data_IF_039993392852
#
_entry.id   IF_039993392852
#
_cell.length_a   1.000
_cell.length_b   1.000
_cell.length_c   1.000
_cell.angle_alpha   90.00
_cell.angle_beta   90.00
_cell.angle_gamma   90.00
#
_symmetry.space_group_name_H-M   'P 1'
#
loop_
_entity.id
_entity.type
_entity.pdbx_description
1 polymer ?
#
# COMPACT_ATOMS: atom_id res chain seq x y z
N UNK A 1 21.08 -2.77 0.95
CA UNK A 1 21.94 -4.01 1.42
C UNK A 1 20.64 -5.20 2.12
N UNK A 2 19.78 -6.23 0.79
CA UNK A 2 18.99 -7.06 0.87
C UNK A 2 19.68 -7.92 2.04
N UNK A 3 19.04 -7.86 3.80
CA UNK A 3 19.02 -8.63 4.92
C UNK A 3 18.99 -9.87 4.31
N UNK A 4 19.74 -10.83 4.70
CA UNK A 4 19.63 -12.64 4.01
C UNK A 4 18.59 -12.93 4.89
N UNK A 5 17.04 -12.77 4.22
CA UNK A 5 15.83 -13.42 3.84
C UNK A 5 15.87 -15.02 4.02
N UNK A 6 15.74 -15.94 4.70
CA UNK A 6 15.61 -17.12 5.19
C UNK A 6 15.12 -17.76 4.08
N UNK A 7 15.88 -18.58 3.36
CA UNK A 7 15.33 -19.38 2.44
C UNK A 7 14.32 -21.04 2.42
N UNK A 8 13.49 -20.90 1.93
CA UNK A 8 12.34 -21.65 2.22
C UNK A 8 12.38 -22.46 0.53
N UNK A 9 12.75 -23.58 1.52
CA UNK A 9 12.67 -24.52 0.78
C UNK A 9 11.31 -25.62 0.42
N UNK A 10 11.21 -25.77 -0.60
CA UNK A 10 9.81 -26.43 -1.57
C UNK A 10 9.84 -27.88 -1.00
N UNK A 11 9.03 -27.77 -0.34
CA UNK A 11 8.74 -29.51 -0.11
C UNK A 11 8.31 -30.73 -1.50
N UNK A 12 7.95 -29.98 -2.59
CA UNK A 12 7.23 -30.77 -3.76
C UNK A 12 8.32 -30.73 -4.61
N UNK A 13 9.50 -29.72 -5.05
CA UNK A 13 10.53 -29.19 -5.99
C UNK A 13 11.83 -29.27 -5.36
N UNK A 14 12.42 -29.58 -4.02
CA UNK A 14 13.49 -29.14 -3.56
C UNK A 14 14.00 -28.01 -3.84
N UNK A 15 13.47 -27.00 -4.08
CA UNK A 15 13.95 -25.43 -5.00
C UNK A 15 14.03 -24.49 -3.58
N UNK A 16 15.21 -23.91 -3.51
CA UNK A 16 14.90 -23.19 -2.64
C UNK A 16 14.64 -21.39 -3.10
N UNK A 17 13.94 -21.18 -2.19
CA UNK A 17 12.85 -19.90 -2.06
C UNK A 17 13.25 -18.77 -1.44
N UNK A 18 13.32 -17.45 -2.10
CA UNK A 18 13.70 -16.09 -1.26
C UNK A 18 12.12 -15.66 -0.98
N UNK A 19 11.47 -15.54 0.13
CA UNK A 19 10.12 -14.15 0.07
C UNK A 19 10.82 -12.85 -0.09
N UNK A 20 10.04 -12.00 -1.11
CA UNK A 20 10.45 -10.98 -0.99
C UNK A 20 9.12 -10.33 -1.14
N UNK A 21 8.99 -9.15 -0.36
CA UNK A 21 8.07 -7.97 0.25
C UNK A 21 8.17 -6.70 -0.23
N UNK A 22 7.67 -6.32 -1.36
CA UNK A 22 7.35 -5.05 -1.77
C UNK A 22 6.15 -3.58 -0.63
N UNK A 23 6.65 -2.98 -0.65
CA UNK A 23 5.43 -2.28 -0.16
C UNK A 23 5.23 -0.44 -0.73
N UNK A 24 4.56 -0.53 -1.36
CA UNK A 24 4.21 1.08 -1.91
C UNK A 24 3.54 1.89 -1.04
N UNK A 25 3.84 2.92 -0.62
CA UNK A 25 2.65 4.49 0.22
C UNK A 25 2.23 5.40 -0.71
N UNK A 26 1.44 5.83 -0.99
CA UNK A 26 0.92 6.66 -1.35
C UNK A 26 -0.01 8.02 -0.90
N UNK A 27 0.98 9.15 -1.03
CA UNK A 27 1.25 10.27 -0.16
C UNK A 27 0.36 11.38 -0.57
N UNK A 28 -0.59 11.68 -0.32
CA UNK A 28 -1.34 13.09 -1.33
C UNK A 28 -1.08 14.59 -0.46
N UNK A 29 -0.31 15.03 -1.39
CA UNK A 29 0.77 16.39 -0.51
C UNK A 29 0.15 17.56 -0.81
N UNK A 30 -0.51 18.43 0.65
CA UNK A 30 -1.24 19.51 0.90
C UNK A 30 -0.22 20.50 -0.06
N UNK A 31 -0.72 20.81 -1.35
CA UNK A 31 -0.44 22.16 -1.92
C UNK A 31 -1.70 23.04 -2.90
N UNK A 32 -1.48 23.86 -3.28
CA UNK A 32 -2.69 24.72 -3.85
C UNK A 32 -2.96 23.86 -5.79
N UNK A 33 -1.59 23.58 -6.35
CA UNK A 33 -1.99 22.65 -7.85
C UNK A 33 -1.40 21.20 -7.36
N UNK A 34 -2.03 20.54 -8.30
CA UNK A 34 -1.24 19.18 -8.69
C UNK A 34 0.24 19.37 -8.68
N UNK A 35 0.81 18.18 -8.50
CA UNK A 35 2.05 17.79 -8.44
C UNK A 35 2.48 18.08 -10.01
N UNK A 36 2.15 17.57 -11.18
CA UNK A 36 2.40 17.63 -12.59
C UNK A 36 1.52 18.66 -13.03
N UNK A 37 0.53 19.05 -12.95
CA UNK A 37 -0.43 20.20 -13.83
C UNK A 37 -0.78 21.89 -13.02
N UNK A 38 -0.67 22.44 -13.19
CA UNK A 38 -1.41 24.11 -13.31
C UNK A 38 -3.09 23.97 -12.38
N UNK A 39 -3.41 22.50 -12.88
CA UNK A 39 -5.20 23.16 -11.92
C UNK A 39 -4.84 22.50 -10.27
N UNK A 40 -6.10 23.02 -10.14
CA UNK A 40 -6.19 23.05 -8.13
C UNK A 40 -6.06 21.61 -7.54
N UNK A 41 -5.34 21.48 -6.72
CA UNK A 41 -5.53 20.32 -6.15
C UNK A 41 -6.85 20.30 -4.77
N UNK A 42 -7.67 18.88 -5.26
CA UNK A 42 -8.32 18.95 -4.13
C UNK A 42 -7.59 18.82 -2.92
N UNK A 43 -6.27 18.69 -2.90
CA UNK A 43 -6.30 18.79 -0.52
C UNK A 43 -6.36 19.77 -0.57
N UNK A 44 -6.66 20.95 -1.46
CA UNK A 44 -6.94 22.51 -0.66
C UNK A 44 -8.42 22.30 -0.48
N UNK A 45 -9.53 21.82 -0.46
CA UNK A 45 -10.68 22.26 -0.65
C UNK A 45 -10.74 21.30 0.91
N UNK A 46 -11.95 22.02 1.29
CA UNK A 46 -12.40 21.41 3.03
C UNK A 46 -12.12 20.43 2.81
N UNK A 47 -11.41 19.50 4.20
CA UNK A 47 -11.43 17.94 4.17
C UNK A 47 -12.41 17.34 3.85
N UNK A 48 -13.78 17.92 4.16
CA UNK A 48 -15.26 17.18 3.75
C UNK A 48 -16.13 17.95 2.65
N UNK A 49 -15.86 18.26 1.85
CA UNK A 49 -15.87 18.94 0.59
C UNK A 49 -15.85 17.51 -0.36
N UNK A 50 -16.60 17.24 -0.88
CA UNK A 50 -16.82 16.36 -2.13
C UNK A 50 -17.18 16.84 -3.29
N UNK A 51 -15.87 16.78 -3.82
CA UNK A 51 -15.40 18.06 -5.00
C UNK A 51 -16.10 16.84 -6.19
N UNK A 52 -16.90 17.38 -6.84
CA UNK A 52 -17.42 16.54 -8.22
C UNK A 52 -16.49 16.04 -9.02
N UNK A 53 -16.57 15.05 -9.98
CA UNK A 53 -15.67 14.68 -10.79
C UNK A 53 -15.47 15.82 -12.07
N UNK A 54 -13.86 15.38 -12.22
CA UNK A 54 -13.52 16.28 -13.69
C UNK A 54 -13.70 17.82 -13.66
N UNK A 55 -13.83 18.59 -12.72
CA UNK A 55 -13.63 19.77 -11.95
C UNK A 55 -12.67 20.78 -12.15
N UNK A 56 -11.73 19.26 -11.53
CA UNK A 56 -9.95 20.08 -11.57
C UNK A 56 -8.95 19.58 -12.48
N UNK A 57 -9.24 20.03 -14.15
CA UNK A 57 -8.62 19.12 -15.37
C UNK A 57 -7.95 20.13 -15.96
N UNK A 58 -6.73 20.39 -15.83
CA UNK A 58 -5.81 21.31 -17.32
C UNK A 58 -5.54 20.23 -18.44
N UNK A 59 -5.53 21.20 -19.92
CA UNK A 59 -4.95 20.31 -21.02
C UNK A 59 -4.57 18.91 -20.97
N UNK A 60 -3.42 19.12 -19.99
CA UNK A 60 -2.09 17.81 -19.48
C UNK A 60 -2.96 16.87 -18.90
N UNK A 61 -4.02 17.16 -17.58
CA UNK A 61 -4.59 16.26 -17.18
C UNK A 61 -5.72 15.73 -18.26
N UNK A 62 -6.53 16.30 -19.33
CA UNK A 62 -7.18 15.54 -19.96
C UNK A 62 -6.63 14.82 -21.16
N UNK A 63 -5.15 14.80 -20.95
CA UNK A 63 -4.19 14.01 -22.18
C UNK A 63 -4.38 14.83 -23.23
N UNK A 64 -4.90 16.20 -23.56
CA UNK A 64 -5.06 16.73 -24.83
C UNK A 64 -3.11 16.73 -25.66
N UNK A 65 -3.29 16.14 -26.82
CA UNK A 65 -2.07 16.27 -27.71
C UNK A 65 -1.01 17.30 -27.54
N UNK A 66 0.04 17.22 -27.68
CA UNK A 66 1.19 18.24 -27.58
C UNK A 66 1.24 19.32 -25.69
N UNK A 67 0.44 18.22 -24.72
CA UNK A 67 0.79 19.07 -23.70
C UNK A 67 1.98 18.33 -22.87
N UNK A 68 2.74 18.89 -22.10
CA UNK A 68 3.67 18.36 -21.48
C UNK A 68 3.40 18.70 -19.74
N UNK A 69 3.79 17.91 -19.02
CA UNK A 69 3.84 17.95 -17.67
C UNK A 69 4.55 19.27 -17.08
N UNK A 70 3.90 19.98 -15.98
CA UNK A 70 4.82 20.98 -15.45
C UNK A 70 4.60 20.59 -13.73
N UNK A 71 6.31 20.67 -13.47
CA UNK A 71 6.21 20.47 -12.47
C UNK A 71 6.06 21.35 -10.89
N UNK A 72 5.35 21.19 -9.94
CA UNK A 72 5.17 22.18 -8.69
C UNK A 72 6.59 22.04 -8.08
N UNK A 73 6.50 23.19 -7.68
CA UNK A 73 7.89 23.33 -6.96
C UNK A 73 7.34 23.27 -5.35
N UNK A 74 6.24 23.69 -5.60
CA UNK A 74 6.32 23.60 -3.83
C UNK A 74 5.92 21.99 -3.30
N UNK A 75 5.81 21.06 -4.17
CA UNK A 75 5.46 19.34 -3.99
C UNK A 75 6.72 18.91 -3.78
N UNK A 76 8.06 19.78 -4.85
CA UNK A 76 9.70 18.98 -4.84
C UNK A 76 9.75 19.63 -3.35
N UNK A 77 10.04 20.72 -2.85
CA UNK A 77 10.03 21.01 -1.52
C UNK A 77 9.91 20.30 -0.57
N UNK A 78 8.24 19.80 -0.27
CA UNK A 78 7.88 18.88 0.42
C UNK A 78 8.65 18.07 0.40
N UNK A 79 8.28 16.96 -0.78
CA UNK A 79 9.43 16.01 -1.11
C UNK A 79 10.32 15.74 -0.48
N UNK A 80 11.52 16.67 -0.71
CA UNK A 80 12.94 16.64 -0.02
C UNK A 80 12.33 16.74 1.53
N UNK A 81 11.34 17.65 2.05
CA UNK A 81 11.45 17.24 3.83
C UNK A 81 10.86 16.51 4.24
N UNK A 82 9.84 15.44 3.47
CA UNK A 82 9.79 14.22 4.15
C UNK A 82 10.96 13.61 3.91
N UNK A 83 11.95 13.65 2.66
CA UNK A 83 12.96 12.80 2.17
C UNK A 83 13.65 12.73 3.98
N UNK A 84 13.89 14.22 3.99
CA UNK A 84 15.19 14.38 5.21
C UNK A 84 14.11 14.37 6.82
N UNK A 85 13.08 13.83 6.93
CA UNK A 85 12.39 14.05 7.84
C UNK A 85 12.54 11.71 7.79
N UNK A 86 12.79 11.33 6.69
CA UNK A 86 12.79 9.96 6.95
C UNK A 86 14.46 9.35 7.31
N UNK A 87 15.42 10.71 7.11
CA UNK A 87 16.73 10.22 6.96
C UNK A 87 17.47 9.60 5.63
N UNK A 88 16.57 10.11 4.75
CA UNK A 88 17.17 9.93 3.19
C UNK A 88 18.33 10.53 2.98
N UNK A 89 19.01 10.13 1.68
CA UNK A 89 19.97 10.62 1.39
C UNK A 89 18.99 11.35 -0.14
N UNK A 90 19.65 12.54 -0.41
CA UNK A 90 19.04 13.28 -1.25
C UNK A 90 19.85 13.57 -2.15
N UNK A 91 19.39 13.27 -3.61
CA UNK A 91 20.13 13.64 -4.73
C UNK A 91 20.07 15.06 -5.57
N UNK A 92 21.10 15.86 -5.64
CA UNK A 92 20.90 16.89 -6.31
C UNK A 92 20.60 16.80 -7.82
N UNK A 93 20.68 15.72 -8.48
CA UNK A 93 19.54 15.67 -9.76
C UNK A 93 19.26 14.69 -9.27
N UNK A 94 18.14 14.50 -9.78
CA UNK A 94 16.94 13.71 -10.06
C UNK A 94 16.02 13.65 -11.36
N UNK A 95 15.60 12.66 -12.72
CA UNK A 95 14.77 12.55 -13.26
C UNK A 95 13.99 12.06 -13.57
N UNK A 96 12.79 12.21 -13.99
CA UNK A 96 11.63 11.72 -14.49
C UNK A 96 11.56 10.83 -15.55
N UNK A 97 11.26 9.51 -15.50
CA UNK A 97 10.95 8.78 -16.38
C UNK A 97 9.62 8.20 -16.79
N UNK A 98 9.34 8.06 -18.03
CA UNK A 98 7.84 7.60 -18.59
C UNK A 98 8.09 5.84 -18.38
N UNK A 99 6.76 5.57 -17.60
CA UNK A 99 6.46 4.07 -17.37
C UNK A 99 4.85 3.90 -18.49
N UNK A 100 5.65 3.26 -19.78
CA UNK A 100 4.35 2.93 -20.25
C UNK A 100 3.70 2.30 -20.35
N UNK A 101 2.28 1.76 -19.90
CA UNK A 101 1.27 1.25 -20.10
C UNK A 101 -0.27 1.72 -20.20
N UNK A 102 -0.99 0.38 -20.54
CA UNK A 102 -2.37 0.89 -20.94
C UNK A 102 -3.24 0.49 -19.60
N UNK A 103 -3.98 1.99 -19.05
CA UNK A 103 -5.20 1.62 -18.23
C UNK A 103 -6.21 2.19 -18.76
N UNK A 104 -7.72 1.43 -18.26
CA UNK A 104 -8.77 2.51 -18.68
C UNK A 104 -8.76 3.71 -17.55
N UNK A 105 -8.54 3.79 -16.61
CA UNK A 105 -8.20 5.52 -15.70
C UNK A 105 -6.58 6.09 -15.86
N UNK A 106 -5.75 5.56 -16.45
CA UNK A 106 -4.86 6.48 -17.29
C UNK A 106 -4.84 7.20 -18.75
N UNK A 107 -5.35 8.29 -19.09
CA UNK A 107 -5.58 8.44 -20.35
C UNK A 107 -4.45 8.64 -21.11
N UNK A 108 -3.49 8.63 -20.19
CA UNK A 108 -1.90 9.21 -20.99
C UNK A 108 -1.41 8.14 -21.46
N UNK A 109 -1.73 6.80 -20.88
CA UNK A 109 -0.77 5.81 -21.78
C UNK A 109 0.43 5.74 -20.83
N UNK A 110 0.60 6.56 -19.98
CA UNK A 110 2.27 6.19 -19.32
C UNK A 110 2.10 6.60 -17.79
N UNK A 111 2.83 6.15 -16.91
CA UNK A 111 3.24 6.71 -15.46
C UNK A 111 4.09 7.75 -15.45
N UNK A 112 4.38 8.73 -14.81
CA UNK A 112 5.76 9.60 -14.40
C UNK A 112 6.13 8.78 -13.40
N UNK A 113 7.11 8.23 -13.07
CA UNK A 113 8.19 7.63 -12.15
C UNK A 113 9.79 8.15 -12.12
N UNK A 114 10.63 8.01 -11.05
CA UNK A 114 11.52 8.26 -10.62
C UNK A 114 12.53 7.18 -10.18
N UNK A 115 12.51 6.17 -10.66
CA UNK A 115 12.53 4.82 -10.20
C UNK A 115 14.59 4.66 -10.20
N UNK A 116 15.13 5.36 -11.53
CA UNK A 116 16.76 4.89 -11.79
C UNK A 116 17.24 5.80 -10.98
N UNK A 117 16.46 7.64 -10.68
CA UNK A 117 17.02 8.62 -10.48
C UNK A 117 16.05 9.49 -9.60
N UNK A 118 15.43 8.50 -8.41
CA UNK A 118 14.53 9.07 -7.24
C UNK A 118 15.46 10.48 -6.96
N UNK A 119 14.09 11.64 -6.42
CA UNK A 119 14.89 12.55 -5.28
C UNK A 119 15.75 12.16 -4.53
N UNK A 120 15.30 11.11 -3.87
CA UNK A 120 15.90 10.34 -2.21
C UNK A 120 16.06 8.86 -2.62
N UNK A 121 17.01 8.72 -1.62
CA UNK A 121 16.81 7.04 -1.51
C UNK A 121 18.02 6.56 0.33
N UNK A 122 17.51 5.67 -0.14
CA UNK A 122 18.31 4.95 1.26
C UNK A 122 18.19 5.84 2.87
N UNK A 123 16.32 6.07 2.89
CA UNK A 123 15.31 6.25 4.01
C UNK A 123 15.30 5.29 4.92
N UNK A 124 15.22 5.83 6.18
CA UNK A 124 14.88 4.93 6.92
C UNK A 124 13.68 5.14 8.08
N UNK A 125 13.44 4.49 8.62
CA UNK A 125 12.03 4.91 9.65
C UNK A 125 12.31 4.04 10.73
N UNK A 126 12.56 4.28 12.22
CA UNK A 126 12.19 3.44 13.55
C UNK A 126 10.83 3.89 14.18
N UNK A 127 10.48 2.72 14.51
CA UNK A 127 8.99 3.01 15.36
C UNK A 127 8.61 1.94 16.13
N UNK A 128 8.07 1.89 17.37
CA UNK A 128 7.84 1.01 18.44
C UNK A 128 6.30 0.35 18.01
N UNK A 129 6.19 -0.83 17.69
CA UNK A 129 4.64 -1.50 17.49
C UNK A 129 4.79 -2.11 19.32
N UNK A 130 3.47 -1.46 19.51
CA UNK A 130 3.23 -1.97 20.64
C UNK A 130 3.20 -3.92 20.51
N UNK A 131 3.04 -4.78 21.25
CA UNK A 131 2.80 -6.11 21.12
C UNK A 131 1.67 -6.95 20.91
N UNK A 132 0.44 -5.75 22.32
CA UNK A 132 -0.84 -6.25 21.54
C UNK A 132 -1.71 -5.69 20.06
N UNK A 133 -0.71 -4.62 19.09
CA UNK A 133 -1.22 -3.73 18.27
C UNK A 133 -0.73 -4.97 17.16
N UNK A 134 0.53 -5.56 17.20
CA UNK A 134 0.61 -6.63 16.21
C UNK A 134 -0.23 -7.85 16.33
N UNK A 135 -0.51 -8.42 17.40
CA UNK A 135 -1.68 -9.50 17.81
C UNK A 135 -2.97 -9.41 17.15
N UNK A 136 -3.36 -7.91 17.17
CA UNK A 136 -4.65 -7.27 16.50
C UNK A 136 -4.45 -7.11 15.52
N UNK A 137 -3.55 -6.41 14.76
CA UNK A 137 -3.50 -6.21 13.28
C UNK A 137 -2.53 -7.85 12.33
N UNK A 138 -2.29 -8.45 13.13
CA UNK A 138 -2.00 -10.07 12.71
C UNK A 138 -3.42 -10.83 12.63
N UNK A 139 -4.26 -10.69 12.97
CA UNK A 139 -5.88 -11.49 13.08
C UNK A 139 -5.71 -12.09 14.57
N UNK A 140 -6.40 -12.05 15.46
CA UNK A 140 -6.15 -13.21 16.86
C UNK A 140 -6.92 -14.59 15.23
N UNK A 141 -5.63 -14.62 15.14
CA UNK A 141 -6.69 -16.32 14.43
C UNK A 141 -6.26 -17.49 15.62
N UNK A 142 -7.02 -17.18 16.94
CA UNK A 142 -7.42 -17.71 17.57
C UNK A 142 -8.23 -19.10 17.57
N UNK A 143 -8.31 -18.94 15.83
CA UNK A 143 -9.57 -20.03 15.29
C UNK A 143 -8.16 -20.84 14.89
N UNK A 144 -7.82 -22.49 14.96
CA UNK A 144 -6.84 -23.23 14.84
C UNK A 144 -7.11 -23.13 13.12
N UNK A 145 -6.64 -23.52 12.34
CA UNK A 145 -6.44 -23.29 11.14
C UNK A 145 -7.50 -25.04 10.90
N UNK A 146 -7.08 -25.73 11.41
CA UNK A 146 -8.05 -27.45 11.66
C UNK A 146 -7.86 -27.63 13.20
N UNK A 147 -9.19 -27.72 13.38
CA UNK A 147 -9.88 -28.52 14.16
C UNK A 147 -9.30 -30.28 15.00
N UNK A 148 -8.15 -29.88 16.30
CA UNK A 148 -7.64 -31.12 16.68
C UNK A 148 -8.51 -31.66 17.56
N UNK A 149 -9.37 -33.01 17.17
CA UNK A 149 -9.79 -33.99 17.89
C UNK A 149 -9.29 -34.52 18.85
N UNK A 150 -7.77 -34.43 18.61
CA UNK A 150 -7.48 -35.42 19.74
C UNK A 150 -7.24 -34.83 21.22
N UNK A 151 -7.59 -33.37 21.41
CA UNK A 151 -7.73 -33.23 22.40
C UNK A 151 -8.84 -33.14 23.23
N UNK A 152 -9.79 -33.66 23.06
CA UNK A 152 -11.05 -34.30 23.77
C UNK A 152 -11.54 -35.38 23.95
N UNK A 153 -11.47 -35.94 25.52
CA UNK A 153 -11.65 -36.92 26.21
C UNK A 153 -12.87 -38.00 25.58
N UNK A 154 -14.30 -37.05 25.29
CA UNK A 154 -15.73 -37.49 25.33
C UNK A 154 -15.92 -36.90 24.22
N UNK A 155 -17.17 -37.94 23.26
CA UNK A 155 -17.90 -37.53 22.17
C UNK A 155 -18.47 -36.47 21.97
N UNK A 156 -19.52 -36.36 23.48
CA UNK A 156 -20.12 -34.95 23.39
C UNK A 156 -19.08 -33.81 23.38
N UNK A 157 -18.05 -33.74 24.45
CA UNK A 157 -17.50 -32.69 24.40
C UNK A 157 -16.21 -32.62 22.83
N UNK A 158 -16.46 -33.30 21.87
CA UNK A 158 -15.67 -32.93 21.30
C UNK A 158 -16.79 -32.45 20.13
N UNK A 159 -17.65 -32.34 20.19
CA UNK A 159 -19.05 -32.40 18.66
C UNK A 159 -19.34 -30.86 19.19
N UNK A 160 -19.48 -30.30 21.08
CA UNK A 160 -20.01 -29.20 21.27
C UNK A 160 -18.51 -28.35 20.84
N UNK A 161 -17.05 -28.86 21.21
CA UNK A 161 -16.43 -27.99 20.27
C UNK A 161 -15.99 -27.53 19.42
N UNK A 162 -16.72 -28.65 18.51
CA UNK A 162 -16.65 -28.90 17.17
C UNK A 162 -17.40 -27.56 16.55
N UNK A 163 -18.43 -27.62 16.76
CA UNK A 163 -19.64 -26.80 16.74
C UNK A 163 -19.26 -25.33 17.26
N UNK A 164 -18.35 -25.14 18.15
CA UNK A 164 -18.03 -23.84 18.32
C UNK A 164 -16.89 -23.30 17.46
N UNK A 165 -16.55 -23.90 17.14
CA UNK A 165 -14.76 -23.92 16.40
C UNK A 165 -15.81 -23.44 14.91
N UNK A 166 -16.88 -24.49 14.26
CA UNK A 166 -17.31 -23.90 13.26
C UNK A 166 -18.10 -22.73 13.35
N UNK A 167 -18.84 -22.47 14.41
CA UNK A 167 -19.33 -20.87 14.62
C UNK A 167 -18.38 -20.06 14.21
N UNK A 168 -17.48 -20.10 14.91
CA UNK A 168 -16.10 -19.29 15.25
C UNK A 168 -15.51 -18.66 13.63
N UNK A 169 -15.21 -19.52 12.94
CA UNK A 169 -14.51 -19.96 12.06
C UNK A 169 -15.65 -19.38 10.56
N UNK A 170 -16.83 -19.28 11.10
CA UNK A 170 -17.98 -18.68 9.90
C UNK A 170 -17.69 -17.24 10.27
N UNK A 171 -17.87 -16.94 12.02
CA UNK A 171 -17.84 -15.51 12.06
C UNK A 171 -16.45 -14.45 11.64
N UNK A 172 -15.36 -15.46 11.77
CA UNK A 172 -14.12 -15.23 10.87
C UNK A 172 -14.42 -14.95 9.41
N UNK A 173 -15.09 -15.50 9.06
CA UNK A 173 -14.67 -15.26 7.44
C UNK A 173 -16.21 -14.40 6.90
N UNK A 174 -17.06 -13.94 7.99
CA UNK A 174 -17.83 -13.26 7.59
C UNK A 174 -17.39 -11.33 7.65
N UNK A 175 -16.17 -11.01 8.77
CA UNK A 175 -15.03 -10.68 9.00
C UNK A 175 -14.11 -10.08 7.85
N UNK A 176 -13.63 -10.94 7.42
CA UNK A 176 -13.29 -10.89 6.21
C UNK A 176 -13.81 -10.49 5.09
N UNK A 177 -14.83 -11.04 4.81
CA UNK A 177 -15.68 -10.56 4.11
C UNK A 177 -15.66 -9.00 3.94
N UNK A 178 -16.34 -8.43 4.95
CA UNK A 178 -16.55 -7.05 5.52
C UNK A 178 -15.42 -6.39 4.96
N UNK A 179 -13.92 -6.88 5.72
CA UNK A 179 -12.68 -5.92 5.56
C UNK A 179 -12.22 -5.95 3.89
N UNK A 180 -12.86 -7.28 2.81
CA UNK A 180 -12.30 -6.90 1.65
C UNK A 180 -13.06 -6.13 0.67
N UNK A 181 -14.28 -5.43 1.23
CA UNK A 181 -15.11 -4.27 1.21
C UNK A 181 -14.93 -3.40 0.98
N UNK A 182 -13.94 -2.75 1.75
CA UNK A 182 -13.11 -1.56 2.39
C UNK A 182 -12.12 -1.06 1.84
N UNK A 183 -11.81 -2.06 0.64
CA UNK A 183 -9.90 -1.92 -0.02
C UNK A 183 -10.38 -1.84 -1.21
N UNK A 184 -11.57 -1.19 -1.87
CA UNK A 184 -12.04 -0.98 -3.53
C UNK A 184 -12.19 0.52 -3.37
#
# INVERSE_FOLDING_TARGET
MLSNGSLVRSSTTGKLWQICIGLEVHAQILSNTKLMSGSSSPSHASKNAVLPPNQHVSFYDAALPGTLPLINKACVHQAIRASLALNATIHRRSVFERKHYFYCDLPLGYQITQQRNPIASNGSLSFDIPIHEISNSLGNDTVPKVFDASKYKSRKEKNEALNIWKAKKEEQRKLENVRGKRCL
#
